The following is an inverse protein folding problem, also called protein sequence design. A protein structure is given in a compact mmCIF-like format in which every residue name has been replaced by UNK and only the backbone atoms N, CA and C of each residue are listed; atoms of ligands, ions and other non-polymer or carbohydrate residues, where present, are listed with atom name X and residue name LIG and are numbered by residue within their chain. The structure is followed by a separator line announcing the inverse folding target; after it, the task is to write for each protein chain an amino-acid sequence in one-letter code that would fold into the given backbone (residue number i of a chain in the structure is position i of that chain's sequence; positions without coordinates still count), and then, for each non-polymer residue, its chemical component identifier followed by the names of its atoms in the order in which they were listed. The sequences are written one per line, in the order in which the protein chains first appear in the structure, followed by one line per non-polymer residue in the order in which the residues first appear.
data_IF_028862799413
#
_entry.id   IF_028862799413
#
_cell.length_a   1.000
_cell.length_b   1.000
_cell.length_c   1.000
_cell.angle_alpha   90.00
_cell.angle_beta   90.00
_cell.angle_gamma   90.00
#
_symmetry.space_group_name_H-M   'P 1'
#
loop_
_entity.id
_entity.type
_entity.pdbx_description
1 polymer ?
#
# COMPACT_ATOMS: atom_id res chain seq x y z
N UNK A 1 -7.05 0.91 0.85
CA UNK A 1 -8.57 2.40 0.92
C UNK A 1 -9.70 0.90 -0.24
N UNK A 2 -11.07 1.27 0.15
CA UNK A 2 -11.90 0.70 -0.42
C UNK A 2 -12.65 2.03 -0.54
N UNK A 3 -13.52 2.01 -1.94
CA UNK A 3 -14.39 3.48 -2.30
C UNK A 3 -15.54 2.46 -2.58
N UNK A 4 -16.61 2.49 -1.58
CA UNK A 4 -18.07 1.72 -1.79
C UNK A 4 -19.05 2.69 -2.58
N UNK A 5 -18.97 2.92 -3.86
CA UNK A 5 -20.13 4.01 -5.16
C UNK A 5 -21.55 2.97 -4.56
N UNK A 6 -22.36 3.87 -4.74
CA UNK A 6 -23.85 3.29 -4.50
C UNK A 6 -25.00 4.54 -4.97
N UNK A 7 -25.93 4.38 -5.43
CA UNK A 7 -27.28 5.08 -5.52
C UNK A 7 -27.83 5.46 -4.26
N UNK A 8 -28.17 6.86 -4.34
CA UNK A 8 -29.24 7.23 -2.81
C UNK A 8 -30.15 6.19 -2.98
N UNK A 9 -30.33 5.64 -1.40
CA UNK A 9 -31.60 4.80 -0.82
C UNK A 9 -31.62 3.19 -1.48
N UNK A 10 -29.99 2.72 -2.10
CA UNK A 10 -30.10 1.51 -2.25
C UNK A 10 -29.70 0.70 -1.17
N UNK A 11 -30.86 -0.21 -0.99
CA UNK A 11 -30.95 -1.34 0.22
C UNK A 11 -29.97 -2.33 0.10
N UNK A 12 -29.38 -3.09 -0.87
CA UNK A 12 -28.38 -4.14 -1.17
C UNK A 12 -27.02 -3.42 -0.55
N UNK A 13 -27.25 -1.77 -1.01
CA UNK A 13 -25.84 -1.14 -0.68
C UNK A 13 -25.75 -0.81 0.89
N UNK A 14 -27.04 -0.31 1.37
CA UNK A 14 -27.10 -0.23 2.81
C UNK A 14 -26.79 -1.77 3.73
N UNK A 15 -27.02 -2.56 3.05
CA UNK A 15 -26.93 -4.03 3.53
C UNK A 15 -25.13 -4.28 3.77
N UNK A 16 -24.78 -3.79 2.47
CA UNK A 16 -23.12 -3.83 2.51
C UNK A 16 -22.27 -2.86 3.23
N UNK A 17 -22.85 -1.89 3.13
CA UNK A 17 -22.31 -1.28 4.16
C UNK A 17 -22.20 -1.36 5.90
N UNK A 18 -23.02 -2.03 6.24
CA UNK A 18 -23.46 -2.52 7.68
C UNK A 18 -22.65 -3.32 7.79
N UNK A 19 -22.12 -4.76 6.80
CA UNK A 19 -20.96 -5.38 6.71
C UNK A 19 -19.95 -4.95 6.81
N UNK A 20 -19.88 -3.64 5.93
CA UNK A 20 -18.42 -2.75 5.65
C UNK A 20 -18.28 -2.20 7.31
N UNK A 21 -19.30 -1.91 7.83
CA UNK A 21 -18.40 -1.25 9.51
C UNK A 21 -18.10 -2.35 10.15
N UNK A 22 -18.61 -3.45 9.99
CA UNK A 22 -18.23 -4.76 11.06
C UNK A 22 -16.84 -4.84 11.26
N UNK A 23 -16.67 -4.99 9.84
CA UNK A 23 -14.87 -5.09 9.03
C UNK A 23 -13.83 -4.06 9.28
N UNK A 24 -14.46 -2.92 8.97
CA UNK A 24 -13.46 -1.93 9.68
C UNK A 24 -13.08 -2.08 10.88
N UNK A 25 -14.32 -2.08 11.83
CA UNK A 25 -14.09 -2.19 13.35
C UNK A 25 -12.86 -3.43 13.59
N UNK A 26 -13.36 -4.74 13.15
CA UNK A 26 -12.48 -6.01 13.00
C UNK A 26 -10.60 -5.15 12.35
N UNK A 27 -10.82 -4.58 11.46
CA UNK A 27 -9.20 -4.28 10.76
C UNK A 27 -9.17 -2.47 10.69
N UNK A 28 -8.76 -1.91 12.26
CA UNK A 28 -8.23 -0.20 12.34
C UNK A 28 -7.76 0.13 11.29
N UNK A 29 -6.61 -0.51 10.39
CA UNK A 29 -6.02 0.31 9.71
C UNK A 29 -6.74 0.12 8.23
N UNK A 30 -7.73 -0.13 8.15
CA UNK A 30 -8.66 -0.45 6.99
C UNK A 30 -9.36 0.77 6.44
N UNK A 31 -9.47 1.62 4.85
CA UNK A 31 -9.58 3.06 5.16
C UNK A 31 -10.50 2.64 4.27
N UNK A 32 -12.23 3.10 4.84
CA UNK A 32 -13.22 2.54 3.79
C UNK A 32 -13.80 4.04 3.67
N UNK A 33 -14.47 4.37 2.48
CA UNK A 33 -15.60 5.35 2.10
C UNK A 33 -16.43 5.08 1.81
N UNK A 34 -17.59 4.84 1.76
CA UNK A 34 -18.90 5.32 1.49
C UNK A 34 -19.35 6.41 0.84
N UNK A 35 -19.44 6.27 -0.27
CA UNK A 35 -20.26 7.53 -1.37
C UNK A 35 -21.68 7.20 -1.92
N UNK A 36 -22.39 8.07 -1.25
CA UNK A 36 -23.80 8.22 -2.75
C UNK A 36 -23.89 8.97 -3.27
N UNK A 37 -24.86 8.79 -4.27
CA UNK A 37 -24.26 9.17 -5.61
C UNK A 37 -25.97 9.98 -5.70
N UNK A 38 -26.30 10.99 -5.83
CA UNK A 38 -27.84 11.44 -6.17
C UNK A 38 -27.91 12.17 -7.23
N UNK A 39 -27.47 11.77 -8.14
CA UNK A 39 -27.18 12.57 -9.42
C UNK A 39 -26.41 14.21 -9.79
N UNK A 40 -26.82 14.66 -9.00
CA UNK A 40 -25.83 15.49 -8.70
C UNK A 40 -24.71 15.51 -8.24
N UNK A 41 -23.60 16.40 -8.89
CA UNK A 41 -22.46 16.23 -8.72
C UNK A 41 -21.89 16.92 -7.47
N UNK A 42 -21.42 15.58 -6.47
CA UNK A 42 -21.16 16.19 -5.27
C UNK A 42 -19.86 16.52 -4.78
N UNK A 43 -19.61 17.90 -4.84
CA UNK A 43 -18.60 18.18 -4.28
C UNK A 43 -17.86 18.11 -2.78
N UNK A 44 -18.39 17.63 -2.07
CA UNK A 44 -18.20 17.10 -0.86
C UNK A 44 -17.95 15.53 -1.12
N UNK A 45 -17.82 14.72 -2.28
CA UNK A 45 -17.62 13.47 -2.59
C UNK A 45 -15.99 13.55 -2.79
N UNK A 46 -16.19 14.45 -3.60
CA UNK A 46 -14.61 14.43 -4.35
C UNK A 46 -13.44 15.04 -2.70
N UNK A 47 -14.24 15.94 -1.82
CA UNK A 47 -13.12 16.62 -0.85
C UNK A 47 -12.84 15.07 0.11
N UNK A 48 -13.80 14.28 0.02
CA UNK A 48 -13.61 13.00 0.76
C UNK A 48 -12.94 12.08 0.27
N UNK A 49 -12.97 12.17 -0.96
CA UNK A 49 -11.68 11.20 -1.90
C UNK A 49 -10.64 11.52 -1.31
N UNK A 50 -10.41 12.79 -1.92
CA UNK A 50 -9.02 13.54 -1.75
C UNK A 50 -8.47 13.22 -0.52
N UNK A 51 -9.33 13.50 1.24
CA UNK A 51 -8.35 13.38 2.30
C UNK A 51 -8.29 11.71 2.62
N UNK A 52 -9.34 11.08 1.60
CA UNK A 52 -8.39 9.72 2.24
C UNK A 52 -7.23 8.74 1.12
N UNK A 53 -7.35 9.86 -0.30
CA UNK A 53 -6.07 9.19 -0.78
C UNK A 53 -5.14 9.66 -0.25
N UNK A 54 -5.40 10.93 0.67
CA UNK A 54 -3.65 11.15 1.76
C UNK A 54 -3.77 9.91 2.61
N UNK A 55 -4.89 9.84 3.32
CA UNK A 55 -4.42 8.88 4.16
C UNK A 55 -3.37 7.64 3.70
N UNK A 56 -4.32 7.03 2.31
CA UNK A 56 -3.73 5.96 1.93
C UNK A 56 -2.54 5.96 1.26
N UNK A 57 -1.54 7.15 1.14
CA UNK A 57 -0.90 7.74 0.55
C UNK A 57 0.04 7.36 1.71
N UNK A 58 -0.30 8.12 2.98
CA UNK A 58 0.53 8.23 4.11
C UNK A 58 0.93 6.74 4.65
N UNK A 59 -0.29 5.96 4.77
CA UNK A 59 -0.31 4.71 5.43
C UNK A 59 0.57 3.76 4.12
N UNK A 60 0.39 4.22 2.98
CA UNK A 60 1.54 3.63 1.97
C UNK A 60 2.97 3.39 2.09
N UNK A 61 3.01 4.70 1.99
CA UNK A 61 4.68 4.82 2.76
C UNK A 61 5.65 4.45 4.11
N UNK A 62 4.60 4.51 5.13
CA UNK A 62 5.15 4.12 6.63
C UNK A 62 4.97 2.60 5.81
N UNK A 63 3.82 1.71 5.52
CA UNK A 63 4.28 0.07 5.15
C UNK A 63 5.86 -0.01 4.82
N UNK A 64 6.17 0.81 3.48
CA UNK A 64 6.69 0.50 2.63
C UNK A 64 8.44 0.86 3.05
N UNK A 65 8.71 2.00 4.28
CA UNK A 65 9.60 2.35 4.86
C UNK A 65 9.87 1.17 6.39
N UNK A 66 8.61 0.63 6.99
CA UNK A 66 8.96 -0.49 7.76
C UNK A 66 9.63 -1.90 7.21
N UNK A 67 8.55 -2.40 6.07
CA UNK A 67 9.34 -3.29 5.02
C UNK A 67 10.54 -2.83 4.49
N UNK A 68 11.26 -1.60 4.29
CA UNK A 68 12.34 -1.88 3.56
C UNK A 68 13.69 -1.96 5.01
N UNK A 69 13.34 -1.37 6.28
CA UNK A 69 13.85 -1.58 6.96
C UNK A 69 13.90 -2.57 7.78
N UNK A 70 13.12 -3.43 7.68
CA UNK A 70 13.07 -5.08 8.25
C UNK A 70 13.74 -5.60 7.07
N UNK A 71 14.16 -5.32 5.73
CA UNK A 71 15.26 -6.24 5.28
C UNK A 71 16.45 -5.82 5.70
N UNK A 72 16.75 -4.64 6.00
CA UNK A 72 18.05 -4.18 5.87
C UNK A 72 19.10 -3.23 5.01
N UNK A 73 18.69 -3.64 3.86
CA UNK A 73 18.80 -2.85 2.54
C UNK A 73 18.85 -1.10 2.05
N UNK A 74 19.06 -0.88 1.95
CA UNK A 74 19.22 0.91 1.18
C UNK A 74 18.43 0.62 0.33
N UNK A 75 18.03 1.79 0.18
CA UNK A 75 16.71 1.89 -1.27
C UNK A 75 17.66 1.98 -2.62
N UNK A 76 19.20 2.68 -2.14
CA UNK A 76 20.13 2.72 -3.70
C UNK A 76 20.44 1.13 -3.91
N UNK A 77 21.13 0.60 -2.84
CA UNK A 77 21.27 -1.06 -3.35
C UNK A 77 20.49 -2.02 -3.58
N UNK A 78 19.02 -1.80 -3.20
CA UNK A 78 18.00 -2.38 -3.97
C UNK A 78 17.57 -1.71 -5.12
N UNK A 79 18.01 -0.82 -5.67
CA UNK A 79 17.77 -0.27 -7.14
C UNK A 79 18.80 -0.62 -7.90
N UNK A 80 20.47 -0.57 -7.58
CA UNK A 80 21.41 -0.79 -8.31
C UNK A 80 21.11 -2.38 -8.78
N UNK A 81 20.91 -3.25 -7.64
CA UNK A 81 20.69 -4.62 -8.10
C UNK A 81 19.39 -4.51 -8.82
N UNK A 82 18.43 -4.13 -8.87
CA UNK A 82 16.99 -4.09 -9.92
C UNK A 82 17.87 -3.86 -11.50
N UNK A 83 18.86 -2.64 -11.66
CA UNK A 83 19.20 -1.95 -12.68
C UNK A 83 19.86 -3.09 -12.90
N UNK A 84 20.99 -4.12 -12.20
CA UNK A 84 21.97 -5.19 -12.58
C UNK A 84 20.92 -6.23 -13.59
N UNK A 85 19.89 -6.68 -13.05
CA UNK A 85 18.73 -7.44 -13.13
C UNK A 85 17.98 -7.36 -14.18
N UNK A 86 17.94 -7.34 -15.43
CA UNK A 86 16.86 -6.96 -16.59
C UNK A 86 15.32 -7.58 -16.32
N UNK A 87 15.75 -8.73 -16.06
CA UNK A 87 14.28 -9.68 -15.49
C UNK A 87 13.34 -8.84 -14.60
N UNK A 88 14.22 -8.40 -13.71
CA UNK A 88 13.10 -7.59 -12.65
C UNK A 88 12.45 -6.25 -12.72
N UNK A 89 13.54 -5.75 -14.58
CA UNK A 89 12.63 -4.78 -15.10
C UNK A 89 11.60 -4.74 -16.19
N UNK A 90 11.43 -6.17 -16.40
CA UNK A 90 9.71 -6.30 -17.10
C UNK A 90 8.85 -5.59 -16.79
N UNK A 91 8.09 -5.67 -17.31
CA UNK A 91 6.70 -4.79 -17.75
C UNK A 91 6.23 -6.71 -16.89
N UNK A 92 5.37 -6.36 -16.20
CA UNK A 92 4.19 -7.30 -15.55
C UNK A 92 5.29 -8.53 -14.59
N UNK A 93 6.13 -7.80 -14.54
CA UNK A 93 6.91 -9.03 -13.84
C UNK A 93 6.55 -9.60 -12.46
N UNK A 94 5.70 -10.84 -12.71
CA UNK A 94 5.71 -11.56 -11.22
C UNK A 94 6.26 -11.44 -9.97
N UNK A 95 5.77 -11.15 -9.01
CA UNK A 95 6.24 -11.78 -7.80
C UNK A 95 5.17 -11.87 -6.47
N UNK A 96 5.75 -12.59 -5.69
CA UNK A 96 4.59 -13.47 -4.81
C UNK A 96 4.11 -12.06 -3.81
N UNK A 97 3.18 -11.54 -3.63
CA UNK A 97 2.52 -11.08 -1.99
C UNK A 97 3.20 -11.63 -0.93
N UNK A 98 3.69 -11.22 0.20
CA UNK A 98 3.78 -11.59 1.30
C UNK A 98 2.47 -11.63 2.37
N UNK A 99 2.03 -12.37 2.97
CA UNK A 99 0.65 -12.21 3.76
C UNK A 99 1.25 -10.76 4.55
N UNK A 100 -0.18 -10.14 4.84
CA UNK A 100 0.27 -9.05 5.48
C UNK A 100 0.95 -7.73 5.41
N UNK A 101 1.17 -7.55 4.29
CA UNK A 101 1.61 -6.77 3.39
C UNK A 101 0.82 -6.34 1.93
N UNK A 102 0.51 -4.81 2.13
CA UNK A 102 -0.91 -4.83 0.69
C UNK A 102 0.26 -4.16 -0.05
N UNK A 103 1.08 -2.80 0.24
CA UNK A 103 1.62 -2.29 -0.98
C UNK A 103 2.40 -3.38 -1.76
N UNK A 104 2.16 -2.91 -3.19
CA UNK A 104 3.05 -3.20 -4.79
C UNK A 104 4.46 -3.15 -4.20
N UNK A 105 4.92 -1.81 -4.01
CA UNK A 105 6.25 -1.41 -3.92
C UNK A 105 6.79 -2.29 -2.57
N UNK A 106 6.44 -2.01 -1.35
CA UNK A 106 6.78 -2.89 -0.13
C UNK A 106 6.87 -4.55 -0.62
N UNK A 107 6.25 -5.12 -1.37
CA UNK A 107 6.60 -6.48 -1.66
C UNK A 107 7.11 -6.20 -2.58
N UNK A 108 7.37 -5.57 -3.96
CA UNK A 108 8.70 -5.51 -4.77
C UNK A 108 10.32 -5.62 -3.73
N UNK A 109 10.00 -4.85 -2.96
CA UNK A 109 11.35 -4.62 -2.29
C UNK A 109 11.45 -6.12 -1.37
N UNK A 110 10.59 -6.45 -0.46
CA UNK A 110 10.75 -7.74 0.15
C UNK A 110 11.31 -8.62 -1.21
N UNK A 111 10.80 -8.92 -1.70
CA UNK A 111 10.79 -10.19 -2.99
C UNK A 111 12.34 -9.70 -3.40
N UNK A 112 12.74 -8.58 -4.08
CA UNK A 112 13.88 -7.86 -3.93
C UNK A 112 15.21 -8.48 -3.06
N UNK A 113 14.80 -8.00 -1.87
CA UNK A 113 15.65 -8.32 -0.96
C UNK A 113 15.62 -10.20 -0.46
N UNK A 114 15.00 -10.82 -0.95
CA UNK A 114 15.09 -11.96 -0.38
C UNK A 114 16.00 -12.42 -1.85
N UNK A 115 15.97 -11.72 -3.01
CA UNK A 115 17.06 -13.12 -4.11
C UNK A 115 17.53 -12.15 -3.77
N UNK A 116 18.15 -10.81 -3.38
CA UNK A 116 19.39 -10.70 -3.11
C UNK A 116 20.35 -11.56 -1.55
N UNK A 117 19.42 -12.07 -0.69
CA UNK A 117 19.99 -12.78 0.23
C UNK A 117 20.96 -13.84 -0.78
N UNK A 118 19.34 -14.81 -1.42
CA UNK A 118 19.94 -15.88 -1.94
C UNK A 118 21.44 -15.89 -3.25
N UNK A 119 21.61 -14.74 -3.31
CA UNK A 119 23.10 -14.30 -4.24
C UNK A 119 24.20 -14.67 -3.31
N UNK A 120 23.69 -14.53 -2.34
CA UNK A 120 24.76 -14.05 -1.07
C UNK A 120 25.39 -12.46 -0.73
N UNK A 121 24.50 -11.79 -1.60
CA UNK A 121 24.64 -10.07 -0.88
C UNK A 121 24.42 -9.55 0.45
N UNK A 122 25.18 -9.54 0.64
CA UNK A 122 24.68 -9.00 2.58
C UNK A 122 24.94 -7.17 2.45
N UNK A 123 23.23 -7.11 3.55
CA UNK A 123 22.95 -5.63 3.46
C UNK A 123 24.30 -4.83 3.65
N UNK A 124 24.66 -3.87 3.34
CA UNK A 124 25.84 -2.50 4.44
C UNK A 124 25.20 -2.08 5.47
N UNK A 125 25.59 -2.43 6.43
CA UNK A 125 25.22 -1.70 7.49
C UNK A 125 24.63 0.07 7.59
N UNK A 126 23.56 0.26 7.16
CA UNK A 126 23.37 1.90 6.88
C UNK A 126 23.33 2.34 8.35
N UNK A 127 23.85 3.06 8.82
CA UNK A 127 23.64 3.99 10.32
C UNK A 127 22.40 4.47 10.16
N UNK A 128 21.45 3.75 10.95
CA UNK A 128 20.09 5.08 11.13
C UNK A 128 20.40 6.40 11.37
N UNK A 129 20.44 7.22 10.72
CA UNK A 129 20.50 8.65 11.51
C UNK A 129 18.93 8.79 11.42
N UNK A 130 18.65 8.94 12.55
CA UNK A 130 17.56 9.37 12.89
C UNK A 130 17.14 10.62 12.45
N UNK A 131 16.49 10.88 11.48
CA UNK A 131 15.78 12.14 11.31
C UNK A 131 14.80 12.79 11.79
N UNK A 132 15.24 13.53 13.24
CA UNK A 132 14.16 14.08 14.01
C UNK A 132 13.77 15.38 12.78
N UNK A 133 12.54 15.03 12.81
CA UNK A 133 12.01 16.61 12.08
C UNK A 133 10.37 16.37 12.02
#
# INVERSE_FOLDING_TARGET
MVLSLKPFGCMPSTQSDGVQSAVTSMFKDMIFIPIETSGEGDVNAHSRVQMALGEAKAKAKLEFKKCLDETGYSIEEIKAYVEANNELQRPFYDFGHKKGVIGVAANFVIHVSDRMKKDGIKPVAVKTEAVNA
#
